data_IF_699701932890
#
_entry.id   IF_699701932890
#
_cell.length_a   1.000
_cell.length_b   1.000
_cell.length_c   1.000
_cell.angle_alpha   90.00
_cell.angle_beta   90.00
_cell.angle_gamma   90.00
#
_symmetry.space_group_name_H-M   'P 1'
#
loop_
_entity.id
_entity.type
_entity.pdbx_description
1 polymer ?
#
# COMPACT_ATOMS: atom_id res chain seq x y z
N UNK A 1 -5.20 -26.01 -6.10
CA UNK A 1 -6.02 -25.81 -4.77
C UNK A 1 -5.01 -26.34 -3.62
N UNK A 2 -4.98 -24.95 -2.85
CA UNK A 2 -4.56 -25.23 -1.67
C UNK A 2 -5.99 -25.98 -0.47
N UNK A 3 -5.14 -27.05 -0.05
CA UNK A 3 -6.44 -27.28 1.22
C UNK A 3 -7.02 -26.24 2.11
N UNK A 4 -8.13 -26.27 2.09
CA UNK A 4 -9.01 -25.48 3.44
C UNK A 4 -8.80 -26.07 4.53
N UNK A 5 -8.10 -25.72 5.67
CA UNK A 5 -8.18 -26.62 6.56
C UNK A 5 -9.44 -25.65 7.33
N UNK A 6 -10.13 -26.94 7.86
CA UNK A 6 -11.43 -26.24 8.32
C UNK A 6 -11.27 -26.55 9.83
N UNK A 7 -11.32 -25.66 11.07
CA UNK A 7 -10.85 -26.25 12.34
C UNK A 7 -12.79 -26.12 12.46
N UNK A 8 -13.76 -25.98 11.73
CA UNK A 8 -15.04 -26.62 12.83
C UNK A 8 -15.75 -27.27 11.28
N UNK A 9 -16.23 -28.48 12.46
CA UNK A 9 -17.04 -29.73 11.29
C UNK A 9 -18.32 -28.91 10.65
N UNK A 10 -18.81 -28.54 11.26
CA UNK A 10 -19.79 -27.46 10.72
C UNK A 10 -19.80 -26.50 9.64
N UNK A 11 -19.12 -26.10 9.42
CA UNK A 11 -18.09 -25.41 8.46
C UNK A 11 -17.85 -26.03 7.54
N UNK A 12 -17.27 -26.61 7.66
CA UNK A 12 -17.06 -28.21 5.90
C UNK A 12 -18.34 -28.96 6.03
N UNK A 13 -19.00 -28.82 6.66
CA UNK A 13 -20.31 -29.45 6.06
C UNK A 13 -20.76 -28.45 5.10
N UNK A 14 -21.18 -27.13 5.71
CA UNK A 14 -21.96 -26.28 4.41
C UNK A 14 -20.91 -25.94 3.62
N UNK A 15 -19.47 -25.91 3.73
CA UNK A 15 -18.97 -25.70 2.59
C UNK A 15 -19.29 -26.97 1.63
N UNK A 16 -18.88 -28.52 2.29
CA UNK A 16 -19.19 -29.26 1.15
C UNK A 16 -20.44 -29.52 0.40
N UNK A 17 -21.66 -29.14 0.90
CA UNK A 17 -23.35 -28.53 0.95
C UNK A 17 -23.09 -27.98 -0.27
N UNK A 18 -22.69 -26.65 -0.05
CA UNK A 18 -22.91 -25.75 -0.93
C UNK A 18 -22.09 -26.05 -2.34
N UNK A 19 -20.87 -26.61 -2.43
CA UNK A 19 -19.89 -27.28 -3.58
C UNK A 19 -20.61 -28.38 -4.28
N UNK A 20 -21.67 -29.49 -3.35
CA UNK A 20 -22.59 -30.41 -4.07
C UNK A 20 -23.70 -29.91 -4.54
N UNK A 21 -24.47 -28.61 -4.27
CA UNK A 21 -25.79 -28.07 -4.53
C UNK A 21 -24.85 -27.24 -6.14
N UNK A 22 -23.46 -27.02 -6.01
CA UNK A 22 -22.68 -26.26 -7.30
C UNK A 22 -22.87 -27.16 -8.18
N UNK A 23 -22.45 -28.46 -8.09
CA UNK A 23 -22.03 -29.19 -8.98
C UNK A 23 -23.02 -30.06 -9.94
N UNK A 24 -24.29 -30.37 -8.55
CA UNK A 24 -25.72 -30.86 -9.13
C UNK A 24 -26.52 -30.29 -9.49
N UNK A 25 -26.64 -28.62 -9.41
CA UNK A 25 -27.59 -27.88 -10.30
C UNK A 25 -26.65 -26.87 -11.51
N UNK A 26 -25.39 -26.66 -11.56
CA UNK A 26 -24.75 -25.83 -11.77
C UNK A 26 -24.85 -24.46 -12.03
N UNK A 27 -25.97 -23.90 -10.96
CA UNK A 27 -26.40 -22.67 -10.51
C UNK A 27 -25.66 -21.75 -9.06
N UNK A 28 -24.49 -21.01 -9.95
CA UNK A 28 -24.21 -19.84 -8.71
C UNK A 28 -24.84 -19.36 -8.01
N UNK A 29 -26.07 -18.50 -8.97
CA UNK A 29 -26.83 -17.47 -8.45
C UNK A 29 -28.07 -17.87 -7.40
N UNK A 30 -28.67 -19.59 -7.88
CA UNK A 30 -29.36 -20.06 -6.53
C UNK A 30 -28.87 -20.33 -5.20
N UNK A 31 -27.09 -20.42 -5.38
CA UNK A 31 -25.97 -20.67 -3.78
C UNK A 31 -26.00 -19.38 -3.49
N UNK A 32 -25.94 -18.24 -4.43
CA UNK A 32 -25.63 -17.02 -3.86
C UNK A 32 -26.92 -16.00 -3.31
N UNK A 33 -28.08 -16.45 -3.59
CA UNK A 33 -29.28 -15.94 -3.36
C UNK A 33 -29.78 -16.83 -1.79
N UNK A 34 -29.12 -17.80 -1.85
CA UNK A 34 -29.40 -18.46 -0.56
C UNK A 34 -28.31 -18.35 0.61
N UNK A 35 -26.85 -17.71 0.24
CA UNK A 35 -26.28 -17.23 1.07
C UNK A 35 -26.54 -15.56 1.56
N UNK A 36 -27.33 -15.11 0.59
CA UNK A 36 -28.08 -13.43 1.08
C UNK A 36 -28.80 -13.78 2.01
N UNK A 37 -29.84 -14.97 2.17
CA UNK A 37 -30.75 -15.15 2.46
C UNK A 37 -30.61 -15.39 3.89
N UNK A 38 -29.62 -16.06 4.43
CA UNK A 38 -28.93 -15.95 5.36
C UNK A 38 -28.25 -15.17 6.49
N UNK A 39 -27.55 -14.04 5.29
CA UNK A 39 -27.35 -13.14 5.61
C UNK A 39 -27.69 -12.02 6.48
N UNK A 40 -29.23 -12.24 6.03
CA UNK A 40 -30.20 -10.90 6.46
C UNK A 40 -30.45 -11.72 8.14
N UNK A 41 -30.00 -12.76 8.95
CA UNK A 41 -29.94 -13.32 9.96
C UNK A 41 -28.89 -12.92 10.81
N UNK A 42 -29.19 -12.91 12.12
CA UNK A 42 -27.60 -12.40 12.86
C UNK A 42 -27.36 -13.44 14.19
N UNK A 43 -28.27 -15.01 13.83
CA UNK A 43 -27.16 -16.17 14.48
C UNK A 43 -26.10 -16.44 13.85
N UNK A 44 -25.39 -16.86 14.84
CA UNK A 44 -23.89 -17.50 14.06
C UNK A 44 -23.99 -18.62 13.48
N UNK A 45 -24.84 -19.38 13.62
CA UNK A 45 -24.93 -20.34 12.40
C UNK A 45 -25.51 -19.83 10.95
N UNK A 46 -26.11 -18.99 10.67
CA UNK A 46 -26.78 -18.54 9.85
C UNK A 46 -25.89 -17.84 9.30
N UNK A 47 -24.47 -16.92 10.11
CA UNK A 47 -23.58 -16.20 9.27
C UNK A 47 -22.55 -17.34 8.71
N UNK A 48 -22.29 -18.37 9.80
CA UNK A 48 -21.44 -18.91 9.16
C UNK A 48 -21.40 -19.67 8.33
N UNK A 49 -22.95 -20.12 7.95
CA UNK A 49 -23.29 -21.12 6.69
C UNK A 49 -23.63 -19.95 5.92
N UNK A 50 -23.73 -18.25 5.86
CA UNK A 50 -23.82 -17.54 4.66
C UNK A 50 -21.92 -17.32 4.47
N UNK A 51 -21.39 -17.26 4.61
CA UNK A 51 -19.81 -17.18 4.88
C UNK A 51 -19.38 -18.75 3.41
N UNK A 52 -19.16 -19.60 3.98
CA UNK A 52 -19.03 -20.66 3.53
C UNK A 52 -19.84 -20.83 1.93
N UNK A 53 -21.06 -20.70 1.97
CA UNK A 53 -21.76 -20.72 0.88
C UNK A 53 -21.09 -19.64 -0.25
N UNK A 54 -20.93 -18.48 0.18
CA UNK A 54 -20.59 -17.15 -0.14
C UNK A 54 -18.60 -17.94 -0.75
N UNK A 55 -18.24 -18.84 -0.23
CA UNK A 55 -16.86 -18.87 -0.35
C UNK A 55 -16.78 -20.05 -1.10
N UNK A 56 -17.64 -21.37 -1.46
CA UNK A 56 -17.92 -22.25 -2.03
C UNK A 56 -18.31 -21.46 -3.67
N UNK A 57 -19.07 -20.61 -3.31
CA UNK A 57 -19.57 -19.76 -5.08
C UNK A 57 -18.27 -19.27 -5.29
N UNK A 58 -18.20 -18.44 -4.97
CA UNK A 58 -16.89 -18.09 -5.58
C UNK A 58 -15.76 -18.66 -6.12
N UNK A 59 -15.17 -19.72 -5.37
CA UNK A 59 -14.31 -21.00 -5.82
C UNK A 59 -14.93 -21.65 -6.96
N UNK A 60 -16.11 -21.41 -7.26
CA UNK A 60 -16.99 -22.21 -8.59
C UNK A 60 -16.93 -21.18 -9.36
N UNK A 61 -17.11 -20.11 -9.38
CA UNK A 61 -17.19 -18.93 -10.01
C UNK A 61 -15.65 -18.40 -10.78
N UNK A 62 -14.64 -18.84 -9.78
CA UNK A 62 -13.21 -18.21 -10.34
C UNK A 62 -12.99 -18.42 -11.75
N UNK A 63 -13.52 -19.66 -12.18
CA UNK A 63 -13.01 -20.01 -13.52
C UNK A 63 -13.78 -19.51 -14.55
N UNK A 64 -15.06 -19.18 -14.17
CA UNK A 64 -16.48 -19.09 -15.00
C UNK A 64 -16.77 -17.56 -15.57
N UNK A 65 -16.60 -17.27 -13.65
CA UNK A 65 -17.09 -15.23 -13.91
C UNK A 65 -16.65 -14.84 -12.75
N UNK A 66 -15.45 -13.83 -13.48
CA UNK A 66 -14.15 -13.87 -12.09
C UNK A 66 -14.91 -12.86 -11.68
N UNK A 67 -15.32 -11.37 -12.11
CA UNK A 67 -16.25 -10.71 -11.86
C UNK A 67 -17.44 -11.08 -10.79
N UNK A 68 -18.25 -11.63 -10.44
CA UNK A 68 -18.89 -12.42 -9.53
C UNK A 68 -18.20 -13.14 -8.73
N UNK A 69 -17.34 -13.64 -8.83
CA UNK A 69 -16.32 -14.40 -8.39
C UNK A 69 -15.44 -13.34 -6.90
N UNK A 70 -15.21 -12.51 -7.53
CA UNK A 70 -14.53 -11.74 -6.43
C UNK A 70 -15.82 -11.04 -5.51
N UNK A 71 -16.79 -10.46 -6.61
CA UNK A 71 -17.88 -10.16 -4.83
C UNK A 71 -18.74 -11.15 -4.15
N UNK A 72 -18.58 -12.41 -4.57
CA UNK A 72 -18.77 -13.46 -3.59
C UNK A 72 -17.41 -13.74 -2.84
N UNK A 73 -16.13 -13.80 -2.71
CA UNK A 73 -14.72 -13.66 -1.76
C UNK A 73 -15.21 -12.39 -0.95
N UNK A 74 -15.18 -10.91 -1.17
CA UNK A 74 -15.55 -10.17 -0.45
C UNK A 74 -16.85 -10.32 0.48
N UNK A 75 -18.15 -10.38 0.60
CA UNK A 75 -18.97 -11.22 0.55
C UNK A 75 -18.49 -12.03 2.01
N UNK A 76 -17.93 -13.12 1.48
CA UNK A 76 -17.43 -14.30 2.75
C UNK A 76 -16.37 -13.58 3.55
N UNK A 77 -15.21 -13.01 3.03
CA UNK A 77 -14.59 -12.00 4.18
C UNK A 77 -15.34 -11.55 5.02
N UNK A 78 -16.27 -10.51 4.94
CA UNK A 78 -17.19 -9.73 5.75
C UNK A 78 -18.03 -10.58 6.42
N UNK A 79 -18.53 -12.02 6.63
CA UNK A 79 -18.87 -13.13 7.30
C UNK A 79 -18.29 -13.63 7.89
N UNK A 80 -17.30 -13.84 7.69
CA UNK A 80 -16.08 -14.40 8.14
C UNK A 80 -15.32 -13.52 9.14
N UNK A 81 -15.40 -12.38 8.74
CA UNK A 81 -15.29 -10.92 9.46
C UNK A 81 -15.79 -11.02 11.05
N UNK A 82 -17.38 -11.23 10.98
CA UNK A 82 -17.94 -10.98 12.15
C UNK A 82 -18.04 -12.31 12.88
N UNK A 83 -17.48 -13.26 12.33
CA UNK A 83 -17.15 -14.54 12.90
C UNK A 83 -16.09 -14.38 13.37
N UNK A 84 -15.09 -13.31 13.36
CA UNK A 84 -13.47 -13.21 14.35
C UNK A 84 -12.73 -14.56 13.91
N UNK A 85 -13.30 -14.86 12.47
CA UNK A 85 -12.27 -15.60 11.81
C UNK A 85 -11.32 -15.18 10.56
N UNK A 86 -10.62 -13.92 11.54
CA UNK A 86 -9.41 -12.78 10.84
C UNK A 86 -8.75 -13.67 9.83
N UNK A 87 -8.09 -15.13 10.04
CA UNK A 87 -7.10 -14.87 9.12
C UNK A 87 -8.18 -15.94 7.35
N UNK A 88 -9.13 -16.38 7.92
CA UNK A 88 -9.93 -16.87 7.15
C UNK A 88 -10.54 -15.40 6.01
N UNK A 89 -11.33 -14.14 6.67
CA UNK A 89 -11.61 -13.06 6.38
C UNK A 89 -10.91 -12.37 5.41
N UNK A 90 -9.38 -12.12 5.86
CA UNK A 90 -8.07 -11.84 5.28
C UNK A 90 -7.83 -12.61 3.67
N UNK A 91 -7.73 -14.06 3.97
CA UNK A 91 -7.47 -14.63 2.32
C UNK A 91 -8.52 -14.16 1.73
N UNK A 92 -10.17 -14.40 2.28
CA UNK A 92 -10.69 -14.27 1.48
C UNK A 92 -11.09 -12.81 0.76
N UNK A 93 -10.94 -11.50 1.91
CA UNK A 93 -10.83 -10.32 0.87
C UNK A 93 -9.39 -10.58 0.25
N UNK A 94 -8.17 -10.76 0.45
CA UNK A 94 -7.13 -10.90 -0.79
C UNK A 94 -7.43 -11.57 -1.99
N UNK A 95 -8.23 -12.75 -2.11
CA UNK A 95 -8.54 -12.89 -3.50
C UNK A 95 -9.53 -12.00 -4.15
N UNK A 96 -10.34 -11.93 -2.68
CA UNK A 96 -11.63 -10.51 -4.02
C UNK A 96 -10.52 -9.43 -4.42
N UNK A 97 -9.84 -8.92 -3.76
CA UNK A 97 -8.87 -8.17 -4.44
C UNK A 97 -8.11 -8.32 -5.25
N UNK A 98 -7.44 -9.59 -5.53
CA UNK A 98 -6.57 -10.27 -6.86
C UNK A 98 -7.56 -10.43 -7.82
N UNK A 99 -8.15 -11.01 -7.99
CA UNK A 99 -9.66 -11.49 -9.01
C UNK A 99 -10.09 -10.17 -9.45
N UNK A 100 -10.33 -8.77 -8.62
CA UNK A 100 -11.60 -7.81 -9.12
C UNK A 100 -10.33 -6.99 -9.79
N UNK A 101 -8.82 -6.93 -9.53
CA UNK A 101 -7.84 -6.59 -9.82
C UNK A 101 -7.74 -6.73 -11.36
N UNK A 102 -7.06 -7.96 -11.57
CA UNK A 102 -6.89 -8.95 -12.63
C UNK A 102 -8.20 -8.80 -13.60
N UNK A 103 -9.36 -8.83 -13.43
CA UNK A 103 -10.56 -8.52 -14.18
C UNK A 103 -10.57 -7.02 -14.81
N UNK A 104 -10.30 -6.05 -13.61
CA UNK A 104 -10.02 -4.57 -14.36
C UNK A 104 -9.11 -4.29 -15.18
N UNK A 105 -7.62 -4.58 -14.71
CA UNK A 105 -7.08 -4.67 -16.08
C UNK A 105 -7.33 -5.40 -17.31
N UNK A 106 -7.80 -6.62 -17.57
CA UNK A 106 -7.77 -7.26 -18.34
C UNK A 106 -9.29 -7.24 -19.86
N UNK A 107 -10.08 -6.51 -18.85
CA UNK A 107 -11.57 -5.96 -19.23
C UNK A 107 -11.31 -4.42 -20.34
N UNK A 108 -12.68 -4.48 -20.79
CA UNK A 108 -12.63 -2.99 -21.43
C UNK A 108 -12.80 -1.88 -20.67
N UNK A 109 -12.10 -0.69 -21.07
CA UNK A 109 -12.02 0.26 -20.44
C UNK A 109 -13.54 0.67 -20.80
N UNK A 110 -13.65 1.02 -19.16
CA UNK A 110 -15.26 1.06 -18.69
C UNK A 110 -15.60 1.71 -17.40
N UNK A 111 -17.03 1.96 -17.04
CA UNK A 111 -17.60 2.03 -15.80
C UNK A 111 -17.44 0.63 -15.03
N UNK A 112 -17.30 -0.68 -15.19
CA UNK A 112 -17.64 -1.87 -14.95
C UNK A 112 -15.98 -1.84 -14.27
N UNK A 113 -15.22 -1.57 -15.18
CA UNK A 113 -13.40 -2.00 -14.83
C UNK A 113 -13.01 -0.82 -13.61
N UNK A 114 -14.05 0.39 -13.56
CA UNK A 114 -13.19 1.17 -12.07
C UNK A 114 -14.36 0.78 -10.80
N UNK A 115 -15.40 0.17 -10.98
CA UNK A 115 -16.12 -0.41 -10.11
C UNK A 115 -14.94 -1.70 -9.31
N UNK A 116 -14.58 -2.08 -10.06
CA UNK A 116 -13.97 -3.37 -9.72
C UNK A 116 -12.59 -3.01 -8.96
N UNK A 117 -11.89 -2.32 -9.71
CA UNK A 117 -10.57 -1.66 -9.54
C UNK A 117 -10.70 -1.03 -8.32
N UNK A 118 -11.88 -0.11 -7.61
CA UNK A 118 -12.68 0.56 -6.33
C UNK A 118 -12.46 -0.90 -5.53
N UNK A 119 -13.34 -2.24 -5.93
CA UNK A 119 -13.49 -3.07 -5.34
C UNK A 119 -12.65 -3.81 -4.37
N UNK A 120 -11.34 -4.03 -5.54
CA UNK A 120 -10.33 -3.80 -5.74
C UNK A 120 -8.93 -3.68 -4.12
N UNK A 121 -9.24 -1.99 -4.18
CA UNK A 121 -8.97 -1.36 -3.19
C UNK A 121 -9.31 -1.61 -1.81
N UNK A 122 -10.55 -1.53 -1.98
CA UNK A 122 -12.02 -1.98 -0.59
C UNK A 122 -11.34 -3.29 -0.27
N UNK A 123 -11.46 -4.26 -1.22
CA UNK A 123 -10.67 -5.57 -0.55
C UNK A 123 -9.15 -5.72 0.03
N UNK A 124 -8.44 -5.47 -0.63
CA UNK A 124 -7.05 -5.39 0.00
C UNK A 124 -7.29 -4.58 1.48
N UNK A 125 -7.76 -2.83 2.03
CA UNK A 125 -7.90 -2.50 3.18
C UNK A 125 -8.51 -3.21 3.79
N UNK A 126 -9.15 -4.15 3.57
CA UNK A 126 -10.00 -4.93 4.24
C UNK A 126 -9.23 -6.48 4.83
N UNK A 127 -8.46 -6.76 3.98
CA UNK A 127 -7.57 -7.95 3.96
C UNK A 127 -6.39 -7.41 5.26
N UNK A 128 -5.79 -6.59 4.79
CA UNK A 128 -4.68 -5.38 5.91
C UNK A 128 -5.11 -6.01 7.05
N UNK A 129 -6.19 -4.90 7.37
CA UNK A 129 -6.89 -5.11 8.71
C UNK A 129 -7.06 -6.22 9.17
N UNK A 130 -7.43 -7.28 8.46
CA UNK A 130 -8.10 -8.64 8.83
C UNK A 130 -7.03 -9.96 9.81
N UNK A 131 -5.82 -9.38 8.54
CA UNK A 131 -4.41 -10.24 9.14
C UNK A 131 -3.46 -9.00 9.86
N UNK A 132 -4.16 -7.61 10.14
CA UNK A 132 -3.07 -6.97 11.32
C UNK A 132 -4.16 -7.73 13.08
N UNK A 133 -5.38 -8.01 13.08
CA UNK A 133 -6.41 -8.43 14.17
C UNK A 133 -5.89 -9.76 14.11
N UNK A 134 -5.46 -10.58 13.18
CA UNK A 134 -4.94 -11.65 13.05
C UNK A 134 -3.86 -11.81 13.91
N UNK A 135 -2.80 -10.87 13.99
CA UNK A 135 -1.57 -11.00 14.30
C UNK A 135 -0.27 -11.21 13.03
N UNK A 136 -1.09 -11.66 11.89
CA UNK A 136 0.28 -11.84 10.84
C UNK A 136 -0.03 -10.18 10.10
N UNK A 137 1.57 -9.55 10.85
CA UNK A 137 2.16 -8.18 10.68
C UNK A 137 2.72 -8.57 9.00
N UNK A 138 3.32 -9.71 8.68
CA UNK A 138 3.72 -9.63 7.40
C UNK A 138 2.90 -9.87 6.19
N UNK A 139 2.06 -10.80 6.42
CA UNK A 139 0.34 -10.73 5.76
C UNK A 139 -0.01 -9.46 5.79
N UNK A 140 -0.46 -8.83 6.50
CA UNK A 140 -0.82 -7.21 6.49
C UNK A 140 -0.06 -6.30 5.95
N UNK A 141 1.10 -6.37 6.03
CA UNK A 141 1.73 -5.83 5.35
C UNK A 141 1.98 -6.04 3.62
N UNK A 142 1.98 -7.06 3.18
CA UNK A 142 1.56 -7.21 1.72
C UNK A 142 0.65 -6.71 1.46
N UNK A 143 -0.42 -6.90 1.99
CA UNK A 143 -1.72 -6.26 1.75
C UNK A 143 -1.92 -4.80 1.44
N UNK A 144 -1.08 -4.17 2.76
CA UNK A 144 -0.85 -2.73 2.19
C UNK A 144 -0.43 -2.31 1.42
N UNK A 145 0.52 -2.82 0.86
CA UNK A 145 1.53 -2.50 -0.32
C UNK A 145 0.54 -2.94 -1.76
N UNK A 146 -0.30 -3.85 -1.75
CA UNK A 146 -1.64 -4.10 -2.68
C UNK A 146 -2.24 -3.32 -2.82
N UNK A 147 -2.90 -2.63 -1.40
CA UNK A 147 -3.47 -1.92 -1.38
C UNK A 147 -3.64 -0.16 -1.83
N UNK A 148 -1.91 -0.30 -1.93
CA UNK A 148 -1.72 1.11 -2.36
C UNK A 148 -1.07 0.88 -3.96
N UNK A 149 -0.65 -0.18 -4.49
CA UNK A 149 -0.42 -0.03 -5.62
C UNK A 149 -2.10 -0.14 -6.46
N UNK A 150 -3.33 -0.68 -6.04
CA UNK A 150 -4.70 -0.83 -6.32
C UNK A 150 -4.73 1.10 -6.41
N UNK A 151 -4.77 1.48 -5.47
CA UNK A 151 -5.32 3.01 -5.46
C UNK A 151 -4.17 3.86 -6.40
N UNK A 152 -3.09 3.28 -7.18
CA UNK A 152 -2.33 4.18 -7.98
C UNK A 152 -3.09 4.10 -9.32
N UNK A 153 -3.07 2.58 -9.38
CA UNK A 153 -3.96 2.19 -10.66
C UNK A 153 -5.35 2.75 -11.07
N UNK A 154 -5.98 2.72 -9.73
CA UNK A 154 -7.87 3.16 -9.83
C UNK A 154 -7.24 4.90 -10.03
N UNK A 155 -6.69 5.69 -9.68
CA UNK A 155 -5.87 7.01 -9.45
C UNK A 155 -6.02 7.05 -10.64
N UNK A 156 -5.43 6.28 -11.79
CA UNK A 156 -4.40 6.36 -13.43
C UNK A 156 -5.94 6.20 -14.41
N UNK A 157 -7.10 5.08 -13.80
CA UNK A 157 -8.05 4.89 -14.30
C UNK A 157 -9.26 6.61 -14.51
N UNK A 158 -9.19 7.06 -13.40
CA UNK A 158 -9.55 8.15 -12.91
C UNK A 158 -9.06 9.31 -14.10
N UNK A 159 -7.99 9.35 -14.86
CA UNK A 159 -7.54 10.29 -15.55
C UNK A 159 -6.79 11.32 -14.20
N UNK A 160 -6.54 11.17 -12.98
CA UNK A 160 -5.66 11.38 -12.34
C UNK A 160 -3.99 11.13 -12.60
N UNK A 161 -3.17 11.96 -12.00
CA UNK A 161 -1.56 11.53 -12.15
C UNK A 161 -1.25 11.52 -10.42
N UNK A 162 -1.01 10.01 -10.10
CA UNK A 162 -1.02 10.04 -8.71
C UNK A 162 0.46 10.28 -8.34
N UNK A 163 0.44 11.41 -8.90
CA UNK A 163 2.31 11.86 -8.28
C UNK A 163 2.65 11.18 -7.17
N UNK A 164 1.99 12.35 -6.06
CA UNK A 164 2.28 12.18 -4.64
C UNK A 164 2.41 10.23 -4.22
N UNK A 165 1.32 9.40 -4.52
CA UNK A 165 1.87 7.89 -4.24
C UNK A 165 2.73 7.79 -5.08
N UNK A 166 3.27 7.58 -6.46
CA UNK A 166 4.27 7.02 -6.98
C UNK A 166 5.95 7.87 -6.38
N UNK A 167 5.64 8.82 -5.84
CA UNK A 167 6.92 9.70 -5.75
C UNK A 167 6.78 8.71 -4.23
N UNK A 168 6.01 8.42 -3.32
CA UNK A 168 5.97 7.61 -2.31
C UNK A 168 6.49 6.19 -2.03
N UNK A 169 5.75 6.04 -3.43
CA UNK A 169 6.55 4.31 -3.75
C UNK A 169 8.15 3.79 -4.41
N UNK A 170 8.81 5.21 -4.63
CA UNK A 170 9.85 5.16 -5.52
C UNK A 170 10.91 5.68 -4.15
N UNK A 171 10.63 6.57 -3.40
CA UNK A 171 11.40 6.86 -2.01
C UNK A 171 11.49 5.70 -0.95
N UNK A 172 10.37 5.12 -0.53
CA UNK A 172 10.31 4.19 0.67
C UNK A 172 9.45 3.12 0.36
N UNK A 173 8.59 2.33 -0.92
CA UNK A 173 7.66 1.81 -1.44
C UNK A 173 6.34 1.86 -0.18
N UNK A 174 6.13 3.29 -0.52
CA UNK A 174 5.34 3.40 0.68
C UNK A 174 5.25 3.63 2.16
N UNK A 175 6.68 3.78 2.05
CA UNK A 175 7.38 3.56 3.66
C UNK A 175 7.52 2.05 4.83
N UNK A 176 7.58 1.34 3.64
CA UNK A 176 7.29 -0.01 4.45
C UNK A 176 9.50 -0.43 3.80
N UNK A 177 10.12 0.28 2.88
CA UNK A 177 11.48 0.07 2.57
C UNK A 177 12.27 0.92 3.50
N UNK A 178 13.08 0.72 4.75
CA UNK A 178 14.28 1.83 5.37
C UNK A 178 15.36 1.85 4.46
N UNK A 179 15.90 0.69 4.00
CA UNK A 179 16.87 0.81 3.22
C UNK A 179 16.54 1.34 1.73
N UNK A 180 15.72 1.53 1.36
CA UNK A 180 15.16 2.72 0.11
C UNK A 180 15.78 4.12 0.52
N UNK A 181 14.76 4.07 1.51
CA UNK A 181 14.85 5.57 2.05
C UNK A 181 15.67 6.44 2.32
N UNK A 182 16.98 5.48 3.10
CA UNK A 182 18.26 5.76 3.57
C UNK A 182 18.82 6.10 2.17
N UNK A 183 18.91 5.07 1.16
CA UNK A 183 19.85 5.54 -0.14
C UNK A 183 19.31 6.59 -0.78
N UNK A 184 18.01 6.83 -1.04
CA UNK A 184 17.69 8.42 -1.84
C UNK A 184 18.02 9.37 -0.62
N UNK A 185 18.18 9.41 0.71
CA UNK A 185 18.78 10.68 1.30
C UNK A 185 20.34 10.44 0.85
N UNK A 186 21.02 9.60 0.78
CA UNK A 186 22.38 9.45 0.72
C UNK A 186 22.54 9.97 -1.00
N UNK A 187 21.59 9.52 -1.82
CA UNK A 187 22.32 10.01 -3.03
C UNK A 187 21.95 11.49 -3.53
N UNK A 188 20.75 12.37 -2.28
CA UNK A 188 20.58 13.44 -2.55
C UNK A 188 21.50 14.22 -1.87
N UNK A 189 22.11 13.69 -0.46
CA UNK A 189 23.16 14.64 -0.45
C UNK A 189 24.41 14.62 -1.03
N UNK A 190 24.64 13.21 -1.85
CA UNK A 190 25.77 13.22 -3.06
C UNK A 190 25.70 14.23 -4.13
N UNK A 191 24.15 14.16 -4.49
CA UNK A 191 24.02 15.53 -5.61
C UNK A 191 24.38 16.79 -4.98
N UNK A 192 23.36 16.90 -4.27
CA UNK A 192 23.68 18.66 -3.49
C UNK A 192 25.50 18.85 -3.13
N UNK A 193 25.73 17.86 -2.64
CA UNK A 193 27.11 17.87 -2.60
C UNK A 193 28.17 18.29 -3.50
N UNK A 194 28.07 17.78 -4.53
CA UNK A 194 28.54 18.14 -5.85
C UNK A 194 27.98 19.25 -6.42
N UNK A 195 26.66 19.81 -6.22
CA UNK A 195 26.00 20.96 -7.09
C UNK A 195 26.99 22.15 -5.72
N UNK A 196 26.93 22.19 -4.83
CA UNK A 196 27.53 23.02 -3.71
C UNK A 196 29.01 23.19 -4.48
N UNK A 197 29.84 22.02 -4.38
CA UNK A 197 30.94 21.79 -4.94
C UNK A 197 31.40 23.20 -6.10
N UNK A 198 30.39 23.03 -6.99
CA UNK A 198 30.55 23.72 -8.21
C UNK A 198 30.12 24.91 -7.81
N UNK A 199 29.13 24.94 -7.43
CA UNK A 199 28.93 26.39 -6.88
C UNK A 199 30.43 27.40 -6.18
N UNK A 200 30.60 26.88 -5.35
CA UNK A 200 31.77 27.24 -4.57
C UNK A 200 32.88 27.86 -5.75
N UNK A 201 33.10 26.48 -7.02
CA UNK A 201 34.19 26.98 -7.91
C UNK A 201 33.58 27.89 -8.62
N UNK A 202 32.09 28.44 -8.85
CA UNK A 202 31.76 29.65 -10.00
C UNK A 202 31.24 30.75 -8.95
N UNK A 203 31.81 30.58 -7.64
CA UNK A 203 32.17 31.93 -6.76
C UNK A 203 30.66 32.39 -6.72
N UNK A 204 29.53 31.28 -6.40
CA UNK A 204 28.19 31.61 -5.97
C UNK A 204 27.89 31.45 -4.64
N UNK A 205 29.09 31.10 -3.86
CA UNK A 205 28.91 30.79 -2.37
C UNK A 205 29.81 31.81 -1.72
N UNK A 206 29.75 32.44 -1.24
CA UNK A 206 30.52 33.80 -0.24
C UNK A 206 30.47 33.29 1.20
N UNK A 207 31.98 33.75 1.72
CA UNK A 207 31.52 33.92 3.59
C UNK A 207 30.56 34.60 4.02
N UNK A 208 29.99 34.52 4.78
CA UNK A 208 29.09 35.08 5.84
C UNK A 208 29.56 36.16 6.28
N UNK A 209 29.55 37.09 6.34
CA UNK A 209 30.33 38.65 7.06
C UNK A 209 31.43 38.56 7.27
N UNK A 210 32.06 39.28 8.55
CA UNK A 210 33.76 39.37 8.78
C UNK A 210 34.16 38.34 9.36
N UNK A 211 33.80 37.30 8.98
CA UNK A 211 34.22 36.33 9.87
C UNK A 211 35.18 35.46 8.74
N UNK A 212 36.37 34.86 9.38
CA UNK A 212 37.18 34.14 8.65
C UNK A 212 36.94 33.04 8.60
N UNK A 213 36.33 32.23 7.25
CA UNK A 213 35.55 31.22 6.89
C UNK A 213 36.61 29.86 7.12
N UNK A 214 36.37 28.94 7.78
CA UNK A 214 37.28 27.89 7.01
C UNK A 214 38.01 27.47 5.72
N UNK A 215 38.68 26.62 5.51
CA UNK A 215 39.46 26.72 4.52
C UNK A 215 38.16 25.27 3.36
N UNK A 216 38.05 25.99 2.45
CA UNK A 216 37.21 25.08 1.43
C UNK A 216 37.65 23.82 1.15
N UNK A 217 37.22 22.68 1.76
CA UNK A 217 37.54 21.61 1.38
C UNK A 217 36.95 20.81 0.20
N UNK A 218 37.79 20.28 -1.19
CA UNK A 218 37.05 19.36 -1.85
C UNK A 218 36.23 18.23 -1.61
N UNK A 219 34.41 18.43 -2.13
CA UNK A 219 33.90 17.46 -1.38
C UNK A 219 33.41 17.37 -0.16
N UNK A 220 34.64 17.61 0.71
CA UNK A 220 33.97 17.14 2.15
C UNK A 220 32.94 18.81 2.64
N UNK A 221 33.58 19.98 2.33
CA UNK A 221 33.14 21.05 2.46
C UNK A 221 31.59 21.23 1.62
N UNK A 222 31.43 20.51 0.27
CA UNK A 222 30.05 20.30 -0.31
C UNK A 222 29.01 19.77 0.51
N UNK A 223 29.49 18.54 1.10
CA UNK A 223 28.86 17.75 1.53
C UNK A 223 28.15 17.93 3.19
N UNK A 224 29.09 18.30 3.98
CA UNK A 224 28.46 18.91 5.23
C UNK A 224 27.84 20.14 5.20
N UNK A 225 28.06 21.55 4.18
CA UNK A 225 27.18 21.84 3.64
C UNK A 225 25.67 21.41 3.44
N UNK A 226 25.93 20.13 2.17
CA UNK A 226 24.78 19.16 2.37
C UNK A 226 23.75 19.07 3.34
N UNK A 227 24.43 18.25 4.43
CA UNK A 227 23.69 17.50 5.23
C UNK A 227 23.43 19.20 6.30
N UNK A 228 23.55 20.10 6.85
CA UNK A 228 23.52 21.32 7.69
C UNK A 228 22.20 21.71 6.45
N UNK A 229 22.24 21.94 5.48
CA UNK A 229 21.15 22.27 4.62
C UNK A 229 20.13 21.31 5.02
N UNK A 230 19.75 20.12 4.63
CA UNK A 230 18.80 18.75 4.46
C UNK A 230 18.43 18.78 5.95
N UNK A 231 19.44 19.14 6.71
CA UNK A 231 18.92 19.09 7.82
C UNK A 231 18.43 20.15 8.43
N UNK A 232 18.53 21.28 8.14
CA UNK A 232 17.92 22.70 8.61
C UNK A 232 18.57 22.96 9.28
N UNK A 233 19.93 22.53 10.26
CA UNK A 233 20.56 23.06 11.45
C UNK A 233 21.21 24.59 10.81
N UNK A 234 21.05 25.30 9.73
CA UNK A 234 21.65 25.90 8.78
C UNK A 234 23.03 26.63 9.37
N UNK A 235 24.36 25.67 9.72
CA UNK A 235 25.48 25.55 10.18
C UNK A 235 26.51 26.11 9.45
N UNK A 236 25.87 27.07 8.64
CA UNK A 236 27.04 27.16 7.05
C UNK A 236 27.68 28.32 7.04
N UNK A 237 29.00 28.39 6.96
CA UNK A 237 29.81 29.60 7.26
C UNK A 237 29.90 30.26 5.59
N UNK A 238 29.17 29.73 4.23
CA UNK A 238 28.93 30.45 3.02
C UNK A 238 27.79 30.46 2.74
N UNK A 239 27.22 31.73 2.06
CA UNK A 239 26.16 32.06 1.86
C UNK A 239 26.24 32.27 0.20
N UNK A 240 24.39 31.47 -0.34
CA UNK A 240 24.55 31.24 -1.50
C UNK A 240 24.28 33.20 -2.30
N UNK A 241 24.76 33.85 -2.91
CA UNK A 241 24.93 34.89 -4.02
C UNK A 241 23.94 35.20 -5.01
N UNK A 242 24.08 33.85 -6.21
CA UNK A 242 23.55 33.91 -7.19
C UNK A 242 21.46 33.42 -6.95
N UNK A 243 21.22 33.55 -7.83
CA UNK A 243 20.00 33.37 -7.86
C UNK A 243 19.30 31.67 -7.88
N UNK A 244 20.25 31.34 -8.55
CA UNK A 244 20.17 29.93 -8.90
C UNK A 244 20.48 28.79 -7.89
N UNK A 245 22.00 29.70 -7.36
CA UNK A 245 22.26 28.94 -6.22
C UNK A 245 21.27 28.93 -4.90
N UNK A 246 20.74 30.04 -4.79
CA UNK A 246 19.69 30.32 -3.43
C UNK A 246 18.44 29.08 -3.56
N UNK A 247 18.30 29.05 -5.26
CA UNK A 247 16.58 28.24 -5.57
C UNK A 247 17.06 26.77 -5.39
N UNK A 248 18.69 26.23 -5.64
CA UNK A 248 18.80 24.97 -4.99
C UNK A 248 18.96 24.70 -3.58
N UNK A 249 19.45 25.68 -2.73
CA UNK A 249 19.18 25.90 -1.27
C UNK A 249 18.13 25.16 -0.92
N UNK A 250 17.15 26.58 -1.48
CA UNK A 250 15.71 26.32 -0.57
C UNK A 250 15.09 24.76 -1.28
N UNK A 251 15.59 24.08 -2.45
CA UNK A 251 14.84 22.60 -2.96
C UNK A 251 15.36 22.10 -1.51
N UNK A 252 16.23 21.74 -1.58
CA UNK A 252 17.48 21.13 -0.73
C UNK A 252 16.94 20.95 0.82
N UNK A 253 16.60 22.15 0.97
CA UNK A 253 15.62 22.08 2.67
C UNK A 253 14.47 21.74 2.40
N UNK A 254 13.12 21.63 0.96
CA UNK A 254 12.12 21.47 0.63
C UNK A 254 12.36 19.75 0.71
N UNK A 255 13.30 19.38 0.09
CA UNK A 255 13.67 18.12 -0.27
C UNK A 255 14.04 17.34 1.72
N UNK A 256 14.79 17.64 2.27
CA UNK A 256 14.72 17.92 3.59
C UNK A 256 13.49 17.26 4.42
N UNK A 257 12.88 18.16 4.64
CA UNK A 257 11.28 17.91 5.05
C UNK A 257 9.95 16.99 4.41
N UNK A 258 11.03 16.88 3.42
CA UNK A 258 9.88 15.73 3.17
C UNK A 258 10.76 14.35 2.91
N UNK A 259 12.03 13.82 3.35
CA UNK A 259 12.51 13.33 3.96
C UNK A 259 12.17 12.90 5.22
N UNK A 260 12.30 13.83 6.44
CA UNK A 260 11.80 14.15 7.68
C UNK A 260 10.43 13.38 7.81
N UNK A 261 9.35 13.93 7.06
CA UNK A 261 8.08 13.64 6.77
C UNK A 261 7.78 12.14 6.60
N UNK A 262 8.23 11.46 5.76
CA UNK A 262 8.53 10.17 5.21
C UNK A 262 9.22 9.12 6.20
N UNK A 263 10.25 9.60 7.06
CA UNK A 263 11.04 9.06 8.03
C UNK A 263 9.97 8.81 9.17
N UNK A 264 9.24 10.09 9.54
CA UNK A 264 8.67 10.13 10.80
C UNK A 264 7.41 9.25 10.31
N UNK A 265 6.67 9.06 9.75
CA UNK A 265 6.08 7.94 8.72
C UNK A 265 6.23 6.17 8.82
N UNK A 266 7.43 6.54 8.46
CA UNK A 266 8.29 4.67 8.58
C UNK A 266 8.71 4.65 10.08
N UNK A 267 9.04 5.20 11.14
CA UNK A 267 8.90 4.98 12.21
C UNK A 267 7.67 4.50 13.02
N UNK A 268 6.76 5.60 12.47
CA UNK A 268 5.45 5.28 13.16
C UNK A 268 4.87 4.09 13.40
N UNK A 269 5.30 3.07 12.10
CA UNK A 269 4.58 2.00 12.12
C UNK A 269 5.66 0.82 12.38
N UNK A 270 6.55 0.87 12.33
CA UNK A 270 7.51 0.28 13.21
C UNK A 270 7.03 0.38 14.70
N UNK A 271 7.02 1.08 15.30
CA UNK A 271 6.45 1.37 16.55
C UNK A 271 5.35 0.19 16.85
N UNK A 272 4.19 0.46 15.75
CA UNK A 272 3.06 -0.19 15.57
C UNK A 272 2.75 -1.24 15.63
N UNK A 273 4.10 -2.08 15.03
CA UNK A 273 4.08 -3.56 14.54
C UNK A 273 4.99 -4.37 15.91
N UNK A 274 6.14 -3.65 16.56
CA UNK A 274 7.08 -3.93 17.76
C UNK A 274 6.21 -4.06 18.99
N UNK A 275 5.01 -3.48 19.09
CA UNK A 275 4.44 -2.89 20.32
C UNK A 275 3.11 -3.77 20.78
#
# INVERSE_FOLDING_TARGET
MADETFTDPLAEQYYHQSVTELETGQSADAVLLKAAACELKDDRTDIMQSAFYYLAAAHFLESRDRAKAAHAYHSAGQQLHRLQQFTQAARAFSNAGKVAEEVARSGPPGPDQHRLQHLAVRAYSRANHSFAEAGELDASEAEYLNERNARVAWAQMQGKHPLALLTWKATSNFGTSIPRWTAWIAGTLIVFSLSYELFFRLHWLEPMGNTTPSEWIPLWSGFYYAINVTSSLALVEYQPVHPICQAVVMLNVIVGYLFLGIGIGIVGRMVKTHG
#
